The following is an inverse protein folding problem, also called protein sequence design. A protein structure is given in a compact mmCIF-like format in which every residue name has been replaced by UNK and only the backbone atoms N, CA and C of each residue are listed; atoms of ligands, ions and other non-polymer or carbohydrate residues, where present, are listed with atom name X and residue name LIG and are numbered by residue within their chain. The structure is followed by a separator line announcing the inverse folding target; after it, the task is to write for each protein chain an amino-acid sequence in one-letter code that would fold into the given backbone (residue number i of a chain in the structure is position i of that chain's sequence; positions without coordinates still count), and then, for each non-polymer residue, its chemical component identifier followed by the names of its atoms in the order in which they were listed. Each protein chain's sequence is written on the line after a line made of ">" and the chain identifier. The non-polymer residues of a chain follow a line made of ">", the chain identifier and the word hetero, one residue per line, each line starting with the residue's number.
data_IF_320382018194
#
_entry.id   IF_320382018194
#
_cell.length_a   1.000
_cell.length_b   1.000
_cell.length_c   1.000
_cell.angle_alpha   90.00
_cell.angle_beta   90.00
_cell.angle_gamma   90.00
#
_symmetry.space_group_name_H-M   'P 1'
#
loop_
_entity.id
_entity.type
_entity.pdbx_description
1 polymer ?
#
# COMPACT_ATOMS: atom_id res chain seq x y z
N UNK A 1 27.89 -32.08 1.78
CA UNK A 1 29.09 -31.48 2.90
C UNK A 1 29.14 -30.18 2.60
N UNK A 2 29.59 -30.01 0.57
CA UNK A 2 29.97 -28.70 0.85
C UNK A 2 28.61 -28.27 0.15
N UNK A 3 27.44 -28.14 -0.43
CA UNK A 3 26.08 -27.59 -0.56
C UNK A 3 25.80 -27.47 0.86
N UNK A 4 25.25 -27.82 1.93
CA UNK A 4 24.96 -27.71 3.31
C UNK A 4 25.97 -26.35 3.57
N UNK A 5 26.97 -26.99 3.60
CA UNK A 5 27.77 -25.49 4.41
C UNK A 5 27.65 -24.75 3.68
N UNK A 6 27.35 -24.24 2.17
CA UNK A 6 27.44 -22.83 1.29
C UNK A 6 25.63 -22.41 1.89
N UNK A 7 24.83 -23.37 2.23
CA UNK A 7 23.29 -22.99 2.45
C UNK A 7 23.44 -22.76 4.04
N UNK A 8 24.11 -22.82 4.99
CA UNK A 8 24.54 -22.69 6.98
C UNK A 8 24.83 -21.32 6.19
N UNK A 9 25.84 -20.82 5.61
CA UNK A 9 27.15 -20.02 5.47
C UNK A 9 26.03 -18.45 5.24
N UNK A 10 25.21 -19.18 3.36
CA UNK A 10 24.06 -17.63 2.79
C UNK A 10 22.92 -17.10 4.12
N UNK A 11 22.39 -18.47 4.49
CA UNK A 11 21.57 -18.55 5.90
C UNK A 11 22.19 -17.59 6.47
N UNK A 12 23.68 -17.21 7.20
CA UNK A 12 24.05 -16.37 8.58
C UNK A 12 24.30 -15.34 7.87
N UNK A 13 24.95 -15.12 6.92
CA UNK A 13 25.09 -14.02 5.98
C UNK A 13 23.57 -13.01 5.61
N UNK A 14 22.24 -13.56 5.51
CA UNK A 14 21.40 -13.18 5.60
C UNK A 14 20.68 -12.28 6.97
N UNK A 15 20.81 -13.63 7.91
CA UNK A 15 20.24 -13.01 9.18
C UNK A 15 21.22 -12.41 9.79
N UNK A 16 22.05 -11.69 9.63
CA UNK A 16 23.23 -10.86 9.74
C UNK A 16 23.37 -9.80 8.75
N UNK A 17 22.85 -9.72 8.09
CA UNK A 17 22.37 -8.14 7.49
C UNK A 17 20.96 -8.08 7.90
N UNK A 18 19.77 -8.56 7.80
CA UNK A 18 18.67 -8.18 8.23
C UNK A 18 18.87 -7.79 9.58
N UNK A 19 19.71 -8.05 10.46
CA UNK A 19 19.87 -7.99 11.87
C UNK A 19 20.56 -6.62 12.02
N UNK A 20 21.19 -6.13 10.86
CA UNK A 20 21.80 -4.85 10.75
C UNK A 20 20.93 -3.66 10.23
N UNK A 21 19.91 -3.85 8.98
CA UNK A 21 19.12 -2.85 8.43
C UNK A 21 17.94 -2.79 9.59
N UNK A 22 18.01 -3.81 10.51
CA UNK A 22 17.43 -3.75 11.87
C UNK A 22 17.44 -2.17 12.85
N UNK A 23 18.12 -2.74 13.46
CA UNK A 23 19.18 -1.68 14.14
C UNK A 23 19.77 -0.61 13.47
N UNK A 24 20.28 0.07 12.35
CA UNK A 24 19.22 0.91 11.52
C UNK A 24 18.46 1.91 11.67
N UNK A 25 17.49 1.31 11.34
CA UNK A 25 16.01 1.67 11.07
C UNK A 25 15.63 1.63 12.49
N UNK A 26 15.46 1.32 13.83
CA UNK A 26 15.52 1.43 15.35
C UNK A 26 16.44 2.89 15.49
N UNK A 27 17.23 3.09 14.90
CA UNK A 27 17.94 4.16 15.91
C UNK A 27 17.63 5.23 14.85
N UNK A 28 17.05 5.08 13.87
CA UNK A 28 16.51 5.94 12.96
C UNK A 28 15.35 6.28 13.57
N UNK A 29 14.20 5.31 13.68
CA UNK A 29 13.00 5.65 14.54
C UNK A 29 13.24 6.42 16.08
N UNK A 30 14.07 6.42 16.63
CA UNK A 30 14.90 6.58 17.93
C UNK A 30 14.98 8.48 17.66
N UNK A 31 15.88 8.76 16.76
CA UNK A 31 15.93 10.19 16.54
C UNK A 31 15.04 10.84 16.00
N UNK A 32 14.07 10.06 15.12
CA UNK A 32 12.98 10.92 14.54
C UNK A 32 11.86 11.36 15.22
N UNK A 33 11.80 10.45 16.68
CA UNK A 33 10.67 11.13 17.24
C UNK A 33 11.07 11.81 18.50
N UNK A 34 12.84 12.32 18.91
CA UNK A 34 13.29 12.86 19.72
C UNK A 34 12.66 14.07 19.17
N UNK A 35 12.38 14.71 18.09
CA UNK A 35 11.90 15.66 16.81
C UNK A 35 10.37 16.39 17.50
N UNK A 36 10.06 16.88 18.36
CA UNK A 36 8.84 17.36 18.83
C UNK A 36 7.99 18.11 17.39
N UNK A 37 8.45 18.29 16.58
CA UNK A 37 7.70 19.28 15.45
C UNK A 37 6.60 18.54 14.47
N UNK A 38 7.35 17.15 14.66
CA UNK A 38 6.36 16.23 13.60
C UNK A 38 4.89 15.82 14.71
N UNK A 39 3.67 16.13 13.89
CA UNK A 39 2.73 15.72 13.83
C UNK A 39 1.94 14.27 13.91
N UNK A 40 3.82 13.58 13.82
CA UNK A 40 3.84 12.00 14.25
C UNK A 40 4.40 11.17 14.48
N UNK A 41 4.42 10.10 14.85
CA UNK A 41 5.50 9.24 15.94
C UNK A 41 5.91 7.58 14.62
N UNK A 42 7.35 7.59 14.57
CA UNK A 42 7.55 6.50 13.99
C UNK A 42 7.59 4.99 14.86
N UNK A 43 7.47 3.99 14.75
CA UNK A 43 7.37 3.00 15.49
C UNK A 43 7.46 1.77 14.90
N UNK A 44 8.34 0.80 15.14
CA UNK A 44 9.01 -0.75 14.93
C UNK A 44 7.78 -1.63 13.82
N UNK A 45 7.99 -1.95 12.55
CA UNK A 45 6.83 -2.44 11.89
C UNK A 45 7.25 -3.06 11.38
N UNK A 46 6.73 -4.22 10.03
CA UNK A 46 6.78 -5.16 9.51
C UNK A 46 7.63 -5.10 8.29
N UNK A 47 8.39 -3.98 8.17
CA UNK A 47 9.91 -3.02 7.42
C UNK A 47 10.75 -3.13 7.82
N UNK A 48 10.65 -2.98 8.91
CA UNK A 48 12.00 -2.41 9.93
C UNK A 48 13.11 -3.66 9.64
N UNK A 49 12.92 -4.53 8.60
CA UNK A 49 13.96 -5.04 8.49
C UNK A 49 15.09 -4.53 6.89
N UNK A 50 13.88 -3.51 6.11
CA UNK A 50 14.29 -3.20 4.84
C UNK A 50 14.91 -1.93 4.97
N UNK A 51 15.90 -1.32 3.76
CA UNK A 51 16.36 0.16 3.73
C UNK A 51 14.97 0.39 2.64
N UNK A 52 14.83 1.62 2.76
CA UNK A 52 13.71 2.49 1.83
C UNK A 52 13.86 2.07 0.01
N UNK A 53 14.35 1.88 -0.08
CA UNK A 53 14.68 1.78 -1.71
C UNK A 53 14.38 0.13 -1.50
N UNK A 54 14.22 -0.82 -0.61
CA UNK A 54 14.34 -2.09 -0.77
C UNK A 54 12.71 -2.25 -0.82
N UNK A 55 12.05 -1.30 -0.20
CA UNK A 55 10.61 -0.85 0.38
C UNK A 55 9.99 -0.57 -0.74
N UNK A 56 10.80 0.90 -1.34
CA UNK A 56 9.96 0.89 -2.53
C UNK A 56 10.15 0.33 -3.62
N UNK A 57 11.09 -0.77 -4.05
CA UNK A 57 11.53 -1.10 -4.93
C UNK A 57 10.16 -2.45 -4.94
N UNK A 58 10.34 -2.95 -3.74
CA UNK A 58 9.23 -4.13 -3.86
C UNK A 58 7.75 -3.80 -3.15
N UNK A 59 7.49 -2.84 -3.22
CA UNK A 59 5.83 -2.06 -2.59
C UNK A 59 5.30 -0.92 -3.17
N UNK A 60 6.18 -0.08 -3.85
CA UNK A 60 5.37 1.16 -4.35
C UNK A 60 6.03 0.67 -6.21
N UNK A 61 5.19 0.65 -6.38
CA UNK A 61 5.40 0.82 -8.16
C UNK A 61 4.13 1.93 -8.60
N UNK A 62 3.57 2.56 -8.30
CA UNK A 62 3.05 3.89 -8.62
C UNK A 62 3.28 4.81 -9.34
N UNK A 63 3.09 4.45 -10.82
CA UNK A 63 4.06 4.92 -12.23
C UNK A 63 3.64 6.70 -11.89
N UNK A 64 3.90 7.59 -11.14
CA UNK A 64 3.15 8.81 -10.94
C UNK A 64 4.10 9.84 -12.35
N UNK A 65 3.13 10.12 -13.36
CA UNK A 65 3.30 10.70 -14.56
C UNK A 65 2.48 12.54 -14.83
N UNK A 66 2.83 13.18 -15.01
CA UNK A 66 1.87 14.83 -15.17
C UNK A 66 0.92 14.26 -15.55
N UNK A 67 0.00 15.13 -14.92
CA UNK A 67 -1.33 15.33 -15.11
C UNK A 67 -1.85 15.36 -16.43
N UNK A 68 -2.55 14.80 -17.35
CA UNK A 68 -3.47 14.86 -17.89
C UNK A 68 -4.61 14.04 -18.13
N UNK A 69 -6.21 14.07 -16.96
CA UNK A 69 -6.78 13.60 -17.16
C UNK A 69 -8.03 14.45 -17.31
N UNK A 70 -8.79 13.76 -18.17
CA UNK A 70 -10.20 14.05 -18.74
C UNK A 70 -11.45 13.64 -17.88
N UNK A 71 -11.00 13.05 -16.85
CA UNK A 71 -11.73 12.80 -15.74
C UNK A 71 -12.34 13.82 -14.70
N UNK A 72 -13.63 14.09 -14.46
CA UNK A 72 -14.19 15.08 -13.48
C UNK A 72 -14.83 14.15 -12.81
N UNK A 73 -14.83 14.91 -11.38
CA UNK A 73 -15.82 14.30 -10.79
C UNK A 73 -17.14 15.16 -10.61
N UNK A 74 -18.22 14.60 -10.43
CA UNK A 74 -19.09 15.43 -10.46
C UNK A 74 -19.61 15.88 -8.75
N UNK A 75 -19.57 17.51 -8.68
CA UNK A 75 -19.48 18.24 -7.09
C UNK A 75 -20.88 17.39 -6.72
N UNK A 76 -20.52 16.22 -5.57
CA UNK A 76 -21.39 16.00 -4.63
C UNK A 76 -21.24 17.18 -3.85
N UNK A 77 -22.45 17.64 -3.47
CA UNK A 77 -22.84 18.82 -2.33
C UNK A 77 -23.46 18.09 -1.05
N UNK A 78 -22.22 17.63 -0.21
CA UNK A 78 -21.88 17.46 1.44
C UNK A 78 -23.34 18.15 1.69
N UNK A 79 -24.35 17.87 1.87
CA UNK A 79 -25.71 18.60 2.25
C UNK A 79 -25.25 18.26 3.90
N UNK A 80 -25.69 19.73 4.51
CA UNK A 80 -25.37 20.18 5.61
C UNK A 80 -25.95 19.06 6.64
N UNK A 81 -25.14 17.97 7.20
CA UNK A 81 -25.43 17.37 8.42
C UNK A 81 -24.44 17.69 9.38
N UNK A 82 -25.53 18.71 10.52
CA UNK A 82 -25.43 19.25 11.45
C UNK A 82 -24.36 17.85 12.38
N UNK A 83 -23.18 18.68 12.32
CA UNK A 83 -21.91 18.14 12.85
C UNK A 83 -22.30 17.40 14.57
N UNK A 84 -23.03 16.07 14.39
CA UNK A 84 -23.38 15.43 15.63
C UNK A 84 -23.13 13.91 15.33
N UNK A 85 -22.39 13.03 14.80
CA UNK A 85 -22.56 11.92 14.61
C UNK A 85 -21.53 11.54 14.33
N UNK A 86 -21.44 10.19 14.90
CA UNK A 86 -19.91 9.23 14.92
C UNK A 86 -19.58 9.38 13.87
N UNK A 87 -17.98 8.84 13.48
CA UNK A 87 -17.75 8.48 12.59
C UNK A 87 -17.99 6.95 12.05
N UNK A 88 -18.70 6.78 11.05
CA UNK A 88 -19.26 5.67 10.57
C UNK A 88 -18.35 5.68 9.30
N UNK A 89 -16.93 5.24 9.83
CA UNK A 89 -16.15 4.76 8.78
C UNK A 89 -16.37 3.82 8.70
N UNK A 90 -16.73 3.39 7.19
CA UNK A 90 -17.18 2.37 7.02
C UNK A 90 -15.59 1.80 6.17
N UNK A 91 -14.72 1.35 7.12
CA UNK A 91 -14.03 0.96 6.24
C UNK A 91 -13.40 -0.54 6.78
N UNK A 92 -13.17 -0.95 5.04
CA UNK A 92 -13.32 -2.60 4.79
C UNK A 92 -11.89 -2.99 5.45
N UNK A 93 -11.90 -3.98 5.78
CA UNK A 93 -10.83 -4.57 6.16
C UNK A 93 -9.59 -4.57 5.18
N UNK A 94 -8.64 -3.75 6.14
CA UNK A 94 -6.96 -3.51 5.58
C UNK A 94 -6.70 -4.65 5.04
N UNK A 95 -6.36 -4.65 3.59
CA UNK A 95 -5.57 -5.88 2.51
C UNK A 95 -4.39 -5.38 2.48
N UNK A 96 -3.19 -6.56 2.72
CA UNK A 96 -1.59 -5.94 2.98
C UNK A 96 -1.30 -6.41 1.19
N UNK A 97 -1.21 -5.73 0.10
CA UNK A 97 -0.26 -6.08 -1.01
C UNK A 97 0.68 -6.34 -0.52
N UNK A 98 0.94 -7.80 -0.81
CA UNK A 98 2.46 -8.76 -0.17
C UNK A 98 3.62 -8.17 -1.25
N UNK A 99 4.22 -8.66 -1.24
CA UNK A 99 5.30 -8.89 -2.39
C UNK A 99 4.72 -9.97 -3.31
N UNK A 100 4.81 -9.24 -4.63
CA UNK A 100 4.27 -10.02 -5.88
C UNK A 100 5.50 -10.69 -6.16
N UNK A 101 5.52 -11.93 -6.70
CA UNK A 101 6.55 -12.67 -7.03
C UNK A 101 6.39 -12.23 -8.62
N UNK A 102 8.15 -11.81 -8.99
CA UNK A 102 8.01 -11.27 -10.60
C UNK A 102 8.41 -12.73 -11.04
N UNK A 103 7.04 -13.53 -11.29
CA UNK A 103 7.18 -14.85 -11.89
C UNK A 103 5.90 -14.98 -12.54
N UNK A 104 5.49 -13.96 -13.71
CA UNK A 104 4.61 -13.83 -14.63
C UNK A 104 5.01 -13.44 -15.64
N UNK A 105 4.71 -13.23 -17.18
CA UNK A 105 5.19 -12.35 -18.64
C UNK A 105 4.05 -11.49 -18.28
N UNK A 106 3.10 -11.49 -17.48
CA UNK A 106 1.97 -10.34 -17.48
C UNK A 106 2.40 -9.19 -16.50
N UNK A 107 2.72 -7.69 -16.95
CA UNK A 107 2.93 -6.82 -17.08
C UNK A 107 2.20 -6.25 -15.41
N UNK A 108 1.20 -6.70 -15.05
CA UNK A 108 -0.07 -6.31 -14.13
C UNK A 108 0.23 -6.12 -12.66
N UNK A 109 1.14 -6.47 -12.40
CA UNK A 109 2.27 -6.03 -11.50
C UNK A 109 3.27 -5.17 -11.35
N UNK A 110 3.33 -4.46 -12.34
CA UNK A 110 4.08 -3.53 -12.56
C UNK A 110 3.35 -1.76 -11.66
N UNK A 111 2.21 -1.93 -11.30
CA UNK A 111 1.53 -0.99 -11.88
C UNK A 111 0.45 0.13 -12.49
N UNK A 112 -0.39 0.64 -12.28
CA UNK A 112 -1.01 1.26 -13.61
C UNK A 112 -1.85 2.62 -13.06
N UNK A 113 -1.74 3.50 -13.66
CA UNK A 113 -3.13 4.64 -12.92
C UNK A 113 -4.30 4.56 -12.40
N UNK A 114 -4.61 4.71 -11.74
CA UNK A 114 -6.13 4.88 -11.04
C UNK A 114 -6.88 5.02 -11.91
N UNK A 115 -7.15 5.62 -12.67
CA UNK A 115 -8.04 6.43 -13.66
C UNK A 115 -8.55 4.80 -14.75
N UNK A 116 -6.66 4.54 -15.23
CA UNK A 116 -7.21 3.28 -16.38
C UNK A 116 -8.00 1.94 -15.23
N UNK A 117 -8.07 2.13 -14.02
CA UNK A 117 -8.80 1.08 -13.31
C UNK A 117 -10.32 1.37 -13.27
N UNK A 118 -10.83 2.57 -13.08
CA UNK A 118 -12.15 3.52 -12.91
C UNK A 118 -12.61 3.63 -14.73
N UNK A 119 -12.28 3.41 -15.91
CA UNK A 119 -12.37 3.81 -16.49
C UNK A 119 -12.52 1.86 -17.45
N UNK A 120 -12.12 0.94 -17.39
CA UNK A 120 -12.21 -0.34 -16.87
C UNK A 120 -13.22 -1.15 -16.05
N UNK A 121 -13.49 -0.15 -14.60
CA UNK A 121 -14.69 -0.62 -14.21
C UNK A 121 -16.10 -0.23 -14.79
N UNK A 122 -15.91 1.33 -15.35
CA UNK A 122 -17.43 1.85 -15.59
C UNK A 122 -17.67 1.24 -17.20
N UNK A 123 -16.60 0.40 -17.83
CA UNK A 123 -17.39 -0.45 -19.21
C UNK A 123 -17.60 -2.20 -18.93
N UNK A 124 -17.11 -2.47 -17.73
CA UNK A 124 -16.82 -3.83 -17.73
C UNK A 124 -17.71 -4.48 -16.27
N UNK A 125 -17.94 -3.63 -15.49
CA UNK A 125 -18.10 -3.54 -13.97
C UNK A 125 -17.22 -4.36 -13.30
N UNK A 126 -17.33 -4.97 -11.61
CA UNK A 126 -16.59 -5.23 -10.84
C UNK A 126 -17.25 -7.04 -10.58
N UNK A 127 -15.72 -7.82 -10.44
CA UNK A 127 -16.26 -8.97 -10.09
C UNK A 127 -16.93 -9.27 -8.14
N UNK A 128 -18.25 -10.18 -8.02
CA UNK A 128 -19.22 -10.38 -7.02
C UNK A 128 -18.08 -10.16 -5.53
N UNK A 129 -16.57 -10.99 -5.21
CA UNK A 129 -16.10 -11.07 -4.78
C UNK A 129 -14.98 -9.70 -4.18
N UNK A 130 -15.18 -8.79 -4.89
CA UNK A 130 -14.99 -7.42 -4.54
C UNK A 130 -16.43 -6.34 -4.19
N UNK A 131 -17.12 -7.08 -4.78
CA UNK A 131 -18.45 -5.92 -4.84
C UNK A 131 -19.15 -6.61 -2.98
N UNK A 132 -19.10 -7.54 -2.66
CA UNK A 132 -19.40 -7.93 -1.17
C UNK A 132 -18.10 -7.21 -0.23
N UNK A 133 -17.19 -6.47 -0.49
CA UNK A 133 -16.45 -5.46 0.15
C UNK A 133 -16.66 -3.94 -0.68
N UNK A 134 -17.01 -3.42 -1.82
CA UNK A 134 -17.13 -2.18 -1.70
C UNK A 134 -18.95 -1.78 -2.00
N UNK A 135 -19.87 -2.49 -1.64
CA UNK A 135 -21.22 -2.36 -2.22
C UNK A 135 -21.98 -2.04 -0.20
N UNK A 136 -21.97 -0.80 -0.10
CA UNK A 136 -22.98 0.17 0.48
C UNK A 136 -23.33 1.64 -0.09
N UNK A 137 -23.42 1.54 -1.58
CA UNK A 137 -24.09 2.86 -1.95
C UNK A 137 -24.07 2.98 -3.49
N UNK A 138 -23.32 2.34 -4.67
CA UNK A 138 -23.63 2.37 -5.57
C UNK A 138 -24.65 2.59 -5.99
N UNK A 139 -25.54 1.88 -5.46
CA UNK A 139 -27.06 1.89 -6.03
C UNK A 139 -28.08 3.02 -5.40
N UNK A 140 -27.52 3.79 -4.67
CA UNK A 140 -28.22 5.38 -4.59
C UNK A 140 -28.07 6.48 -5.93
N UNK A 141 -26.94 5.87 -7.22
CA UNK A 141 -26.76 6.96 -7.62
C UNK A 141 -27.52 6.61 -9.04
N UNK A 142 -28.29 5.77 -9.05
CA UNK A 142 -29.29 5.46 -10.02
C UNK A 142 -31.07 5.47 -10.09
N UNK A 143 -31.10 6.66 -9.14
CA UNK A 143 -32.96 6.74 -8.86
C UNK A 143 -32.85 8.65 -8.81
#
# INVERSE_FOLDING_TARGET
>A
MAELLSFVLKLLLHINSIFKKFKDNVAYLRTSNNDASKPYKLSVNQFADLTNEEFIASRNKFKGHEHKTTFKYENVTYGNSTSNNGSEEERSRDTYQGQTPMRGVDQDCEGRLMDDAFQFIQHHGISAQFQDRFQTKISEISK
#
